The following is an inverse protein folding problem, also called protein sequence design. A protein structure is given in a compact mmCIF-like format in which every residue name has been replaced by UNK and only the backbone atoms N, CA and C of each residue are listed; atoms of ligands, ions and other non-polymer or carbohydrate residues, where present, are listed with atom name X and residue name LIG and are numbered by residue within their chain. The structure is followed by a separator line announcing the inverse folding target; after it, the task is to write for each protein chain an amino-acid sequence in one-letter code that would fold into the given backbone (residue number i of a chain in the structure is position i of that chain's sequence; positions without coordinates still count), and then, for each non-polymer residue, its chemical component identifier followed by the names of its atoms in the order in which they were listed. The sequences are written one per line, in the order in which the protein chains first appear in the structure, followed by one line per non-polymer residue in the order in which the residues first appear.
data_IF_820967813141
#
_entry.id   IF_820967813141
#
_cell.length_a   1.000
_cell.length_b   1.000
_cell.length_c   1.000
_cell.angle_alpha   90.00
_cell.angle_beta   90.00
_cell.angle_gamma   90.00
#
_symmetry.space_group_name_H-M   'P 1'
#
loop_
_entity.id
_entity.type
_entity.pdbx_description
1 polymer ?
#
# COMPACT_ATOMS: atom_id res chain seq x y z
N UNK A 1 -0.28 31.70 -0.38
CA UNK A 1 -0.71 32.01 1.14
C UNK A 1 0.33 31.05 2.16
N UNK A 2 0.17 31.28 3.48
CA UNK A 2 1.25 30.64 3.89
C UNK A 2 0.73 29.30 4.72
N UNK A 3 1.60 28.41 5.77
CA UNK A 3 0.57 27.52 6.39
C UNK A 3 -0.43 27.83 7.26
N UNK A 4 -1.46 27.27 7.54
CA UNK A 4 -2.65 27.25 8.75
C UNK A 4 -3.71 28.51 7.82
N UNK A 5 -3.33 28.98 6.86
CA UNK A 5 -3.96 30.29 5.89
C UNK A 5 -5.17 29.57 4.82
N UNK A 6 -6.03 30.12 4.96
CA UNK A 6 -7.46 29.63 4.12
C UNK A 6 -7.29 29.53 3.08
N UNK A 7 -7.46 28.19 2.05
CA UNK A 7 -7.12 28.31 1.01
C UNK A 7 -8.65 27.98 0.43
N UNK A 8 -8.79 28.07 -1.11
CA UNK A 8 -10.07 27.25 -1.85
C UNK A 8 -9.44 26.66 -2.94
N UNK A 9 -7.73 26.44 -2.85
CA UNK A 9 -7.50 25.30 -3.97
C UNK A 9 -6.03 25.27 -3.76
N UNK A 10 -5.24 24.13 -3.81
CA UNK A 10 -3.69 24.19 -4.02
C UNK A 10 -2.96 24.97 -4.05
N UNK A 11 -3.21 25.65 -5.19
CA UNK A 11 -2.61 26.91 -6.08
C UNK A 11 -2.71 27.95 -5.35
N UNK A 12 -3.54 28.44 -4.12
CA UNK A 12 -3.40 29.26 -3.70
C UNK A 12 -2.16 29.05 -2.14
N UNK A 13 -1.58 28.22 -2.13
CA UNK A 13 -0.61 27.44 -1.01
C UNK A 13 0.99 27.32 -1.41
N UNK A 14 1.64 28.31 -1.13
CA UNK A 14 2.97 28.15 -1.30
C UNK A 14 3.77 27.12 -1.35
N UNK A 15 3.45 25.99 -0.37
CA UNK A 15 3.41 24.64 -0.07
C UNK A 15 2.74 23.99 -1.71
N UNK A 16 1.99 24.30 -2.12
CA UNK A 16 0.73 23.68 -2.96
C UNK A 16 0.23 22.24 -2.19
N UNK A 17 -0.03 22.84 -0.99
CA UNK A 17 -1.00 21.48 -0.34
C UNK A 17 -2.01 22.51 0.52
N UNK A 18 -3.42 21.95 -0.13
CA UNK A 18 -4.61 22.76 0.56
C UNK A 18 -5.85 21.25 1.02
N UNK A 19 -5.77 21.35 2.59
CA UNK A 19 -6.02 20.21 2.93
C UNK A 19 -7.03 21.43 4.19
N UNK A 20 -8.43 20.50 3.97
CA UNK A 20 -9.61 21.07 4.51
C UNK A 20 -9.62 22.26 4.79
N UNK A 21 -9.35 23.09 3.57
CA UNK A 21 -9.13 24.53 3.19
C UNK A 21 -8.26 25.12 4.22
N UNK A 22 -7.25 24.61 4.62
CA UNK A 22 -6.60 25.08 5.00
C UNK A 22 -5.08 24.77 4.56
N UNK A 23 -4.12 25.90 4.21
CA UNK A 23 -2.36 25.57 3.57
C UNK A 23 -1.60 24.64 4.89
N UNK A 24 -1.07 23.67 4.20
CA UNK A 24 -0.25 22.94 4.88
C UNK A 24 0.97 23.20 4.77
N UNK A 25 2.07 22.47 5.31
CA UNK A 25 3.32 22.30 4.44
C UNK A 25 3.33 21.06 3.93
N UNK A 26 4.15 20.39 2.74
CA UNK A 26 3.79 19.80 1.61
C UNK A 26 4.37 18.31 2.60
N UNK A 27 3.58 17.27 2.73
CA UNK A 27 3.63 16.15 3.34
C UNK A 27 2.99 15.13 2.73
N UNK A 28 4.51 14.27 2.41
CA UNK A 28 3.90 13.13 1.24
C UNK A 28 2.17 12.13 1.74
N UNK A 29 1.91 12.48 2.80
CA UNK A 29 0.64 11.50 3.44
C UNK A 29 -0.56 12.05 3.30
N UNK A 30 -0.59 13.19 2.71
CA UNK A 30 -2.04 13.94 1.99
C UNK A 30 -2.12 13.88 0.83
N UNK A 31 -0.56 13.38 -0.42
CA UNK A 31 -1.17 13.51 -1.81
C UNK A 31 -0.80 11.88 -2.15
N UNK A 32 -1.32 11.67 -3.39
CA UNK A 32 -1.35 10.46 -3.94
C UNK A 32 -0.34 10.10 -4.73
N UNK A 33 0.77 9.05 -4.68
CA UNK A 33 1.61 8.97 -5.60
C UNK A 33 1.44 8.51 -7.29
N UNK A 34 2.80 8.54 -7.56
CA UNK A 34 2.42 8.15 -9.22
C UNK A 34 1.72 7.00 -9.18
N UNK A 35 0.65 6.55 -9.93
CA UNK A 35 0.06 5.53 -10.53
C UNK A 35 -1.20 5.23 -9.74
N UNK A 36 -1.14 5.98 -8.38
CA UNK A 36 -2.05 5.65 -7.39
C UNK A 36 -3.58 6.05 -8.09
N UNK A 37 -4.80 6.03 -7.89
CA UNK A 37 -6.27 6.26 -8.10
C UNK A 37 -6.21 7.92 -8.16
N UNK A 38 -7.09 8.40 -8.79
CA UNK A 38 -7.18 10.33 -8.67
C UNK A 38 -8.46 10.32 -9.16
N UNK A 39 -9.14 11.45 -8.67
CA UNK A 39 -10.70 11.75 -8.89
C UNK A 39 -10.12 13.11 -9.30
N UNK A 40 -9.27 13.65 -9.03
CA UNK A 40 -8.96 15.37 -9.40
C UNK A 40 -7.66 15.46 -9.17
N UNK A 41 -6.84 16.67 -10.35
CA UNK A 41 -5.60 16.45 -10.25
C UNK A 41 -4.72 17.32 -8.81
N UNK A 42 -5.88 17.93 -7.84
CA UNK A 42 -5.54 17.85 -6.67
C UNK A 42 -4.74 16.76 -5.51
N UNK A 43 -5.61 15.64 -5.98
CA UNK A 43 -5.17 14.47 -5.33
C UNK A 43 -4.03 14.14 -5.54
N UNK A 44 -2.96 14.20 -6.69
CA UNK A 44 -2.02 13.80 -6.90
C UNK A 44 -0.64 14.94 -6.29
N UNK A 45 0.39 14.15 -5.86
CA UNK A 45 1.50 14.98 -5.42
C UNK A 45 1.87 15.90 -6.41
N UNK A 46 1.98 15.78 -7.88
CA UNK A 46 2.45 16.17 -8.86
C UNK A 46 1.57 17.52 -10.07
N UNK A 47 0.00 17.28 -9.10
CA UNK A 47 -0.90 17.73 -9.78
C UNK A 47 -1.61 17.73 -11.04
N UNK A 48 -1.62 16.24 -11.36
CA UNK A 48 -1.47 16.03 -12.50
C UNK A 48 -2.18 14.38 -12.48
N UNK A 49 -3.73 14.43 -13.12
CA UNK A 49 -4.65 13.11 -12.45
C UNK A 49 -4.57 12.96 -14.09
N UNK A 50 -4.64 12.16 -14.91
CA UNK A 50 -4.53 11.81 -16.37
C UNK A 50 -5.23 10.36 -16.48
N UNK A 51 -6.12 10.13 -16.84
CA UNK A 51 -7.20 8.91 -16.95
C UNK A 51 -7.16 7.94 -15.40
N UNK A 52 -7.38 9.18 -14.72
CA UNK A 52 -7.82 8.62 -13.22
C UNK A 52 -6.57 7.94 -12.38
N UNK A 53 -5.07 8.55 -12.89
CA UNK A 53 -4.10 7.91 -12.21
C UNK A 53 -3.50 9.19 -11.95
N UNK A 54 -2.67 9.68 -11.04
CA UNK A 54 -1.48 10.29 -11.00
C UNK A 54 -0.30 10.32 -11.80
N UNK A 55 0.10 11.20 -12.54
CA UNK A 55 1.03 11.38 -12.68
C UNK A 55 2.24 12.96 -12.37
N UNK A 56 3.32 12.02 -12.54
CA UNK A 56 4.81 13.01 -13.21
C UNK A 56 4.66 13.73 -14.47
N UNK A 57 4.11 14.90 -14.48
CA UNK A 57 4.43 15.65 -15.99
C UNK A 57 5.83 15.54 -16.46
N UNK A 58 6.65 15.50 -15.55
CA UNK A 58 8.30 15.61 -15.95
C UNK A 58 8.86 14.08 -16.08
N UNK A 59 7.86 13.11 -15.87
CA UNK A 59 8.40 11.58 -16.46
C UNK A 59 7.78 11.35 -17.72
N UNK A 60 8.84 11.87 -18.50
CA UNK A 60 8.23 11.22 -19.92
C UNK A 60 7.63 10.01 -19.65
N UNK A 61 6.13 9.60 -20.05
CA UNK A 61 5.70 8.65 -20.73
C UNK A 61 5.98 7.14 -19.78
N UNK A 62 5.63 7.18 -18.14
CA UNK A 62 6.12 6.25 -17.44
C UNK A 62 5.17 5.14 -17.88
N UNK A 63 5.43 3.89 -17.47
CA UNK A 63 4.49 2.80 -17.65
C UNK A 63 3.50 2.46 -16.16
N UNK A 64 2.42 2.34 -16.45
CA UNK A 64 1.34 2.41 -15.60
C UNK A 64 0.90 0.71 -14.97
N UNK A 65 1.01 0.44 -13.91
CA UNK A 65 0.88 -0.48 -13.01
C UNK A 65 0.01 -1.73 -14.23
N UNK A 66 -0.01 -2.73 -13.90
CA UNK A 66 -0.51 -3.98 -14.75
C UNK A 66 0.47 -3.79 -16.09
N UNK A 67 1.22 -3.08 -16.73
CA UNK A 67 1.71 -2.87 -17.99
C UNK A 67 3.04 -3.49 -17.75
N UNK A 68 3.67 -4.19 -18.56
CA UNK A 68 5.00 -4.90 -18.96
C UNK A 68 5.87 -3.77 -19.01
N UNK A 69 7.12 -4.11 -18.15
CA UNK A 69 7.88 -3.47 -17.46
C UNK A 69 9.61 -3.91 -17.80
N UNK A 70 10.80 -3.64 -18.30
CA UNK A 70 11.87 -4.16 -18.29
C UNK A 70 12.77 -3.44 -17.09
N UNK A 71 12.81 -2.44 -16.73
CA UNK A 71 13.24 -1.74 -15.54
C UNK A 71 12.08 -0.96 -15.01
N UNK A 72 12.58 -0.65 -13.35
CA UNK A 72 11.64 0.08 -11.91
C UNK A 72 11.50 1.37 -12.91
N UNK A 73 12.38 1.88 -13.19
CA UNK A 73 12.36 3.22 -14.05
C UNK A 73 11.48 3.71 -15.07
N UNK A 74 11.16 2.25 -15.75
CA UNK A 74 9.96 2.11 -16.68
C UNK A 74 8.53 2.55 -16.56
N UNK A 75 8.65 1.74 -14.69
CA UNK A 75 7.21 2.27 -13.91
C UNK A 75 7.06 3.95 -13.29
N UNK A 76 5.75 4.23 -13.84
CA UNK A 76 5.22 5.28 -13.07
C UNK A 76 5.25 5.02 -11.03
N UNK A 77 5.10 3.64 -10.82
CA UNK A 77 5.17 3.55 -9.25
C UNK A 77 6.40 3.28 -8.83
N UNK A 78 7.82 3.36 -9.84
CA UNK A 78 9.23 2.84 -9.83
C UNK A 78 9.45 1.70 -9.06
N UNK A 79 8.50 0.28 -9.68
CA UNK A 79 8.52 -1.02 -9.24
C UNK A 79 8.24 -2.12 -10.35
N UNK A 80 9.03 -2.71 -10.97
CA UNK A 80 8.89 -3.06 -11.70
C UNK A 80 9.19 -4.45 -11.34
N UNK A 81 7.89 -5.98 -11.21
CA UNK A 81 8.02 -7.01 -10.65
C UNK A 81 7.85 -8.03 -11.38
N UNK A 82 8.50 -9.03 -11.74
CA UNK A 82 8.36 -10.41 -12.77
C UNK A 82 7.30 -9.87 -14.20
N UNK A 83 8.44 -8.76 -14.78
CA UNK A 83 8.20 -7.68 -15.81
C UNK A 83 6.89 -6.97 -16.30
N UNK A 84 6.41 -6.52 -14.50
CA UNK A 84 5.15 -5.88 -14.89
C UNK A 84 5.29 -4.71 -13.92
N UNK A 85 4.54 -3.78 -14.20
CA UNK A 85 4.35 -2.56 -13.52
C UNK A 85 3.69 -2.62 -11.82
N UNK A 86 4.35 -2.64 -10.76
CA UNK A 86 3.59 -2.60 -10.09
C UNK A 86 3.12 -1.99 -9.15
N UNK A 87 1.98 -1.51 -8.10
CA UNK A 87 2.18 0.03 -7.35
C UNK A 87 3.01 -0.36 -6.31
N UNK A 88 3.19 0.79 -5.54
CA UNK A 88 3.80 -0.02 -3.78
C UNK A 88 2.66 -0.49 -3.29
N UNK A 89 3.46 -1.13 -2.56
CA UNK A 89 2.12 -2.01 -1.27
C UNK A 89 2.66 -1.48 0.02
N UNK A 90 2.10 -1.79 1.38
CA UNK A 90 2.86 -2.28 2.11
C UNK A 90 3.07 -3.52 2.81
N UNK A 91 3.98 -3.71 3.52
CA UNK A 91 4.46 -5.05 3.83
C UNK A 91 3.73 -5.38 5.01
N UNK A 92 3.59 -6.65 4.91
CA UNK A 92 3.07 -7.65 6.47
C UNK A 92 3.79 -6.81 7.46
N UNK A 93 2.92 -7.18 8.43
CA UNK A 93 3.00 -6.57 9.91
C UNK A 93 2.56 -4.90 9.92
N UNK A 94 2.43 -4.46 8.68
CA UNK A 94 2.38 -2.60 8.67
C UNK A 94 1.36 -2.02 8.83
N UNK A 95 0.85 -1.21 9.15
CA UNK A 95 -0.25 -0.31 9.20
C UNK A 95 -1.17 -0.43 7.97
N UNK A 96 -2.45 -1.03 7.42
CA UNK A 96 -3.53 -0.55 6.53
C UNK A 96 -4.71 -0.20 7.10
N UNK A 97 -5.40 0.57 5.92
CA UNK A 97 -7.09 0.57 6.09
C UNK A 97 -7.83 0.06 5.02
N UNK A 98 -7.41 -0.62 4.10
CA UNK A 98 -8.05 -1.18 2.91
C UNK A 98 -7.20 -2.73 2.60
N UNK A 99 -7.23 -3.11 2.20
CA UNK A 99 -6.84 -4.53 1.53
C UNK A 99 -5.91 -4.90 0.77
N UNK A 100 -6.53 -3.64 -0.71
CA UNK A 100 -5.87 -3.53 -1.51
C UNK A 100 -4.44 -2.32 -1.49
N UNK A 101 -4.23 -1.70 0.02
CA UNK A 101 -2.76 -1.35 0.57
C UNK A 101 -1.81 -2.02 1.05
N UNK A 102 -2.00 -3.64 1.10
CA UNK A 102 -0.92 -4.74 1.22
C UNK A 102 -0.54 -5.39 0.09
N UNK A 103 0.92 -5.66 0.03
CA UNK A 103 1.76 -6.50 -0.91
C UNK A 103 0.67 -7.96 -0.70
N UNK A 104 -0.04 -8.35 0.29
CA UNK A 104 -0.70 -9.73 0.60
C UNK A 104 -2.06 -9.72 0.08
N UNK A 105 -2.69 -8.42 -0.26
CA UNK A 105 -3.73 -8.06 -0.66
C UNK A 105 -4.93 -8.21 0.96
N UNK A 106 -4.55 -7.96 1.95
CA UNK A 106 -5.39 -7.93 3.07
C UNK A 106 -4.75 -7.82 3.92
N UNK A 107 -5.61 -6.79 5.20
CA UNK A 107 -5.64 -5.70 6.00
C UNK A 107 -6.83 -6.36 6.78
N UNK A 108 -5.99 -6.45 8.11
CA UNK A 108 -6.82 -7.36 9.28
C UNK A 108 -6.20 -6.56 10.36
N UNK A 109 -7.41 -6.45 11.06
CA UNK A 109 -7.21 -5.21 12.36
C UNK A 109 -6.31 -3.93 12.16
N UNK A 110 -6.48 -3.66 11.06
CA UNK A 110 -5.71 -2.74 10.41
C UNK A 110 -3.90 -3.09 10.24
N UNK A 111 -4.04 -4.29 10.10
CA UNK A 111 -1.95 -4.62 9.64
C UNK A 111 -2.61 -5.26 8.52
N UNK A 112 -1.54 -5.33 7.50
CA UNK A 112 -1.25 -6.34 6.48
C UNK A 112 -0.97 -7.61 7.32
N UNK A 113 -1.44 -8.00 6.35
CA UNK A 113 -1.31 -9.88 6.84
C UNK A 113 -0.97 -10.98 5.67
N UNK A 114 0.07 -11.82 5.83
CA UNK A 114 0.13 -12.67 5.01
C UNK A 114 -1.13 -13.49 4.80
N UNK A 115 -1.10 -13.83 3.64
CA UNK A 115 -2.49 -15.36 3.69
C UNK A 115 -1.53 -16.17 4.20
N UNK A 116 -2.78 -16.63 5.29
CA UNK A 116 -2.08 -17.66 6.01
C UNK A 116 -3.47 -18.74 6.20
N UNK A 117 -3.29 -19.84 6.90
CA UNK A 117 -4.20 -20.67 6.91
C UNK A 117 -4.64 -20.79 8.28
N UNK A 118 -5.80 -20.69 8.39
CA UNK A 118 -6.48 -20.87 9.93
C UNK A 118 -6.62 -22.40 10.32
N UNK A 119 -7.03 -22.10 11.84
CA UNK A 119 -6.58 -24.16 12.63
C UNK A 119 -7.72 -24.92 11.99
N UNK A 120 -6.97 -25.50 11.99
CA UNK A 120 -7.76 -26.64 11.83
C UNK A 120 -7.36 -26.97 10.17
N UNK A 121 -6.46 -25.85 9.20
CA UNK A 121 -5.86 -26.54 8.15
C UNK A 121 -4.81 -26.98 7.61
N UNK A 122 -4.48 -27.74 6.32
CA UNK A 122 -3.37 -28.27 6.09
C UNK A 122 -2.60 -27.68 6.11
N UNK A 123 -1.54 -27.87 6.80
CA UNK A 123 -0.49 -27.24 7.00
C UNK A 123 1.02 -27.70 6.03
N UNK A 124 1.95 -27.06 5.24
CA UNK A 124 3.56 -28.15 4.94
C UNK A 124 4.33 -27.66 6.02
N UNK A 125 4.60 -26.39 6.75
CA UNK A 125 5.21 -25.79 7.90
C UNK A 125 4.84 -24.65 8.37
N UNK A 126 4.94 -24.24 9.76
CA UNK A 126 4.81 -23.17 10.73
C UNK A 126 4.59 -21.98 9.57
N UNK A 127 5.36 -21.57 8.40
CA UNK A 127 5.10 -20.05 8.24
C UNK A 127 3.61 -20.60 7.06
N UNK A 128 3.50 -21.71 6.77
CA UNK A 128 1.78 -21.34 6.18
C UNK A 128 0.53 -21.14 7.36
N UNK A 129 0.91 -20.96 9.07
CA UNK A 129 -0.58 -21.16 9.83
C UNK A 129 -0.39 -19.89 9.77
N UNK A 130 -1.47 -18.81 10.60
CA UNK A 130 -1.75 -17.87 10.88
C UNK A 130 -1.21 -17.92 12.61
N UNK A 131 -0.83 -18.83 13.24
CA UNK A 131 -0.69 -18.85 14.24
C UNK A 131 1.22 -19.35 14.13
N UNK A 132 1.78 -19.55 13.37
CA UNK A 132 2.95 -19.99 13.63
C UNK A 132 3.26 -21.28 13.30
N UNK A 133 2.45 -21.89 14.11
CA UNK A 133 2.33 -23.49 14.62
C UNK A 133 1.43 -24.21 13.70
N UNK A 134 2.21 -25.12 12.93
CA UNK A 134 1.86 -26.44 12.29
C UNK A 134 2.18 -27.91 12.68
N UNK A 135 1.36 -28.37 13.49
CA UNK A 135 1.30 -29.91 13.99
C UNK A 135 0.66 -30.79 13.29
N UNK A 136 1.14 -32.15 13.25
CA UNK A 136 0.66 -33.21 12.73
C UNK A 136 0.01 -32.55 10.88
N UNK A 137 0.51 -31.70 10.68
CA UNK A 137 0.15 -30.85 9.15
C UNK A 137 -1.11 -30.23 9.48
N UNK A 138 -1.46 -30.01 10.51
CA UNK A 138 -2.57 -29.25 10.57
C UNK A 138 -2.05 -27.78 11.70
N UNK A 139 -2.74 -26.58 11.52
CA UNK A 139 -2.38 -25.10 12.25
C UNK A 139 -2.68 -25.43 13.17
N UNK A 140 -2.47 -24.91 14.51
CA UNK A 140 -2.86 -24.64 15.22
C UNK A 140 -2.47 -23.19 16.26
N UNK A 141 -3.64 -23.03 17.23
CA UNK A 141 -3.14 -21.67 17.70
C UNK A 141 -2.08 -22.41 18.91
N UNK A 142 -1.23 -20.99 19.42
CA UNK A 142 -0.57 -21.59 20.42
C UNK A 142 -1.42 -21.34 21.62
N UNK A 143 -1.53 -22.69 22.27
CA UNK A 143 -2.21 -22.77 23.61
C UNK A 143 -0.86 -23.83 24.69
N UNK A 144 -0.20 -23.12 25.57
CA UNK A 144 -0.28 -23.54 26.32
C UNK A 144 -0.56 -25.15 27.32
N UNK A 145 -1.44 -25.42 26.34
CA UNK A 145 -1.95 -26.54 27.07
C UNK A 145 -1.12 -28.13 26.18
N UNK A 146 -1.47 -27.45 24.77
CA UNK A 146 -0.43 -29.06 23.88
C UNK A 146 0.78 -29.22 24.21
N UNK A 147 1.65 -28.12 24.93
CA UNK A 147 2.98 -28.74 25.74
C UNK A 147 2.99 -29.92 26.93
N UNK A 148 1.99 -29.89 27.24
CA UNK A 148 1.51 -31.61 28.47
C UNK A 148 1.37 -32.81 27.52
N UNK A 149 1.09 -32.98 26.26
CA UNK A 149 1.47 -34.29 25.24
C UNK A 149 2.76 -34.86 25.06
N UNK A 150 3.76 -33.80 24.59
CA UNK A 150 4.64 -34.53 23.98
C UNK A 150 6.26 -34.53 25.07
N UNK A 151 5.53 -34.42 26.26
CA UNK A 151 6.74 -34.99 27.37
C UNK A 151 6.97 -36.60 27.48
#
# INVERSE_FOLDING_TARGET
KKDSEYCSGNADCCSMSCIDNFCFEYTPEYCKEVGEYCSDSADCCYQACVDNHCQDPTLTQCTVNGEYCKNNTDCCSKNCEAGNCVAPCIDDGRKCFHDAECCSQSCVDNFCQKECKKDSEYCSGNADCCSMSCIDNFCFEYTPEYCKEVG
#
